data_IF_582207866048
#
_entry.id   IF_582207866048
#
_cell.length_a   1.000
_cell.length_b   1.000
_cell.length_c   1.000
_cell.angle_alpha   90.00
_cell.angle_beta   90.00
_cell.angle_gamma   90.00
#
_symmetry.space_group_name_H-M   'P 1'
#
loop_
_entity.id
_entity.type
_entity.pdbx_description
1 polymer ?
#
# COMPACT_ATOMS: atom_id res chain seq x y z
N UNK A 1 53.29 53.05 -26.40
CA UNK A 1 52.55 52.30 -27.48
C UNK A 1 52.07 51.41 -26.88
N UNK A 2 50.36 50.78 -26.59
CA UNK A 2 49.69 50.12 -25.57
C UNK A 2 49.49 48.91 -25.98
N UNK A 3 49.29 47.86 -25.38
CA UNK A 3 48.30 46.77 -25.86
C UNK A 3 47.75 46.55 -24.53
N UNK A 4 46.24 46.06 -24.75
CA UNK A 4 44.89 45.78 -23.94
C UNK A 4 45.20 44.32 -23.12
N UNK A 5 44.47 44.62 -21.78
CA UNK A 5 43.97 43.57 -21.39
C UNK A 5 42.87 42.62 -22.05
N UNK A 6 43.03 41.20 -21.53
CA UNK A 6 41.71 40.65 -21.87
C UNK A 6 41.15 40.01 -20.40
N UNK A 7 40.12 40.78 -19.98
CA UNK A 7 38.74 40.08 -19.45
C UNK A 7 38.72 38.61 -18.50
N UNK A 8 38.77 38.99 -17.68
CA UNK A 8 38.35 37.53 -16.46
C UNK A 8 37.62 36.87 -17.06
N UNK A 9 38.09 35.34 -17.52
CA UNK A 9 37.77 34.08 -17.37
C UNK A 9 36.63 33.69 -16.07
N UNK A 10 35.36 33.96 -15.75
CA UNK A 10 34.75 33.13 -14.89
C UNK A 10 34.71 31.91 -15.43
N UNK A 11 35.45 31.11 -14.39
CA UNK A 11 35.52 29.76 -14.51
C UNK A 11 33.72 28.79 -14.41
N UNK A 12 33.57 27.65 -15.28
CA UNK A 12 32.51 26.89 -15.04
C UNK A 12 31.34 27.36 -13.68
N UNK A 13 30.30 27.60 -13.79
CA UNK A 13 29.69 27.55 -12.56
C UNK A 13 29.24 26.17 -12.76
N UNK A 14 29.57 25.53 -11.92
CA UNK A 14 29.55 23.72 -11.29
C UNK A 14 28.14 24.05 -10.65
N UNK A 15 27.16 24.28 -11.50
CA UNK A 15 25.53 23.50 -10.91
C UNK A 15 25.59 22.26 -10.36
N UNK A 16 25.49 22.43 -9.53
CA UNK A 16 25.45 21.08 -8.67
C UNK A 16 23.65 20.59 -8.79
N UNK A 17 23.35 20.15 -9.30
CA UNK A 17 21.83 19.31 -9.95
C UNK A 17 21.47 19.61 -8.18
N UNK A 18 20.57 19.62 -7.86
CA UNK A 18 19.83 20.12 -6.46
C UNK A 18 20.26 18.39 -5.93
N UNK A 19 20.22 17.98 -4.89
CA UNK A 19 19.90 17.19 -4.38
C UNK A 19 18.57 16.11 -4.70
N UNK A 20 19.17 15.28 -5.48
CA UNK A 20 17.88 14.12 -5.61
C UNK A 20 17.03 14.16 -4.45
N UNK A 21 15.77 14.46 -4.11
CA UNK A 21 15.48 14.66 -2.70
C UNK A 21 15.26 13.23 -3.27
N UNK A 22 14.80 12.11 -2.34
CA UNK A 22 14.75 10.70 -2.64
C UNK A 22 13.09 10.80 -2.72
N UNK A 23 12.61 10.16 -3.63
CA UNK A 23 11.08 10.35 -3.66
C UNK A 23 10.83 10.39 -2.38
N UNK A 24 9.67 11.48 -2.04
CA UNK A 24 8.83 11.70 -1.19
C UNK A 24 7.68 10.52 -1.03
N UNK A 25 7.89 9.45 -0.25
CA UNK A 25 6.87 8.68 -0.54
C UNK A 25 5.49 9.66 0.65
N UNK A 26 4.23 9.58 -0.75
CA UNK A 26 3.22 10.06 0.05
C UNK A 26 3.15 9.15 1.00
N UNK A 27 2.49 10.47 2.06
CA UNK A 27 2.05 9.32 3.15
C UNK A 27 0.63 8.93 2.97
N UNK A 28 0.45 7.43 3.10
CA UNK A 28 -0.90 7.02 3.22
C UNK A 28 -2.15 7.92 3.71
N UNK A 29 -2.14 8.29 4.62
CA UNK A 29 -3.04 9.48 4.82
C UNK A 29 -3.18 10.50 3.69
N UNK A 30 -2.58 11.05 3.02
CA UNK A 30 -3.08 11.63 1.59
C UNK A 30 -3.73 11.32 0.36
N UNK A 31 -3.68 9.74 0.82
CA UNK A 31 -4.75 9.15 -0.10
C UNK A 31 -6.44 9.12 0.43
N UNK A 32 -6.13 9.52 2.16
CA UNK A 32 -7.69 9.32 2.43
C UNK A 32 -8.76 10.20 1.70
N UNK A 33 -9.91 9.33 1.75
CA UNK A 33 -11.32 10.57 1.10
C UNK A 33 -10.97 10.70 -0.91
N UNK A 34 -9.93 9.94 -0.96
CA UNK A 34 -9.92 10.02 -2.68
C UNK A 34 -10.39 9.04 -3.43
N UNK A 35 -11.07 8.96 -4.31
CA UNK A 35 -11.32 7.93 -5.48
C UNK A 35 -10.59 8.05 -6.13
N UNK A 36 -10.16 6.98 -6.45
CA UNK A 36 -9.33 6.61 -8.14
C UNK A 36 -10.09 6.34 -9.01
N UNK A 37 -9.56 6.56 -10.32
CA UNK A 37 -10.72 6.21 -11.33
C UNK A 37 -9.56 5.27 -12.02
N UNK A 38 -10.61 3.96 -12.47
CA UNK A 38 -11.07 3.34 -13.35
C UNK A 38 -9.97 2.92 -14.18
N UNK A 39 -9.17 1.69 -14.20
CA UNK A 39 -8.67 0.70 -14.88
C UNK A 39 -10.07 -0.78 -15.36
N UNK A 40 -9.60 -0.15 -16.73
CA UNK A 40 -10.62 -1.41 -17.65
C UNK A 40 -9.88 -2.75 -16.96
N UNK A 41 -10.43 -3.89 -16.71
CA UNK A 41 -10.21 -4.78 -16.39
C UNK A 41 -11.23 -5.94 -16.58
N UNK A 42 -11.08 -7.18 -16.56
CA UNK A 42 -11.76 -8.53 -16.79
C UNK A 42 -11.14 -9.22 -15.56
N UNK A 43 -12.94 -9.56 -14.81
CA UNK A 43 -13.21 -10.04 -13.76
C UNK A 43 -13.11 -11.65 -14.35
N UNK A 44 -11.84 -12.46 -14.03
CA UNK A 44 -11.72 -13.40 -14.05
C UNK A 44 -12.62 -14.68 -13.47
N UNK A 45 -13.29 -15.95 -13.51
CA UNK A 45 -13.44 -16.74 -12.42
C UNK A 45 -12.28 -16.87 -11.81
N UNK A 46 -12.86 -18.13 -10.64
CA UNK A 46 -11.49 -18.30 -9.65
C UNK A 46 -10.95 -19.29 -10.33
N UNK A 47 -9.64 -19.89 -10.61
CA UNK A 47 -9.05 -20.38 -12.17
C UNK A 47 -9.55 -22.43 -11.02
N UNK A 48 -8.87 -22.20 -10.00
CA UNK A 48 -9.21 -23.60 -8.98
C UNK A 48 -10.37 -23.99 -9.04
N UNK A 49 -11.80 -23.10 -8.95
CA UNK A 49 -12.92 -23.80 -8.43
C UNK A 49 -13.86 -23.27 -9.74
N UNK A 50 -13.57 -22.75 -10.33
CA UNK A 50 -14.22 -22.34 -11.54
C UNK A 50 -15.80 -21.26 -10.88
N UNK A 51 -15.63 -20.80 -10.09
CA UNK A 51 -16.53 -19.70 -8.91
C UNK A 51 -16.52 -18.48 -9.56
N UNK A 52 -17.99 -18.14 -9.43
CA UNK A 52 -18.50 -16.73 -10.47
C UNK A 52 -18.84 -15.74 -9.22
N UNK A 53 -18.42 -16.10 -7.92
CA UNK A 53 -18.65 -15.36 -6.57
C UNK A 53 -17.24 -14.43 -6.56
N UNK A 54 -17.35 -12.85 -6.07
CA UNK A 54 -16.37 -12.08 -5.73
C UNK A 54 -15.93 -12.71 -4.71
N UNK A 55 -14.76 -13.45 -4.57
CA UNK A 55 -14.04 -14.29 -3.09
C UNK A 55 -12.74 -12.77 -3.10
N UNK A 56 -12.93 -12.09 -3.48
CA UNK A 56 -12.07 -11.01 -2.79
C UNK A 56 -10.30 -11.08 -3.09
N UNK A 57 -10.09 -11.55 -3.83
CA UNK A 57 -8.71 -11.98 -4.57
C UNK A 57 -7.95 -11.22 -5.02
N UNK A 58 -8.95 -10.97 -6.83
CA UNK A 58 -9.03 -9.33 -7.38
C UNK A 58 -8.64 -8.47 -6.75
N UNK A 59 -10.03 -7.75 -5.42
CA UNK A 59 -9.48 -6.80 -4.72
C UNK A 59 -8.66 -6.44 -3.83
N UNK A 60 -8.23 -7.50 -3.66
CA UNK A 60 -6.75 -6.99 -2.71
C UNK A 60 -5.43 -7.20 -3.65
N UNK A 61 -5.33 -7.81 -4.65
CA UNK A 61 -4.17 -7.46 -6.21
C UNK A 61 -4.69 -6.22 -5.86
N UNK A 62 -5.10 -5.39 -7.03
CA UNK A 62 -5.70 -4.43 -7.21
C UNK A 62 -5.45 -3.24 -5.70
N UNK A 63 -5.87 -3.37 -4.82
CA UNK A 63 -5.64 -2.54 -3.64
C UNK A 63 -3.80 -2.83 -3.57
N UNK A 64 -3.56 -3.84 -3.21
CA UNK A 64 -1.88 -4.24 -3.35
C UNK A 64 -1.17 -3.06 -4.06
N UNK A 65 -1.61 -3.19 -5.48
CA UNK A 65 -0.83 -2.50 -6.54
C UNK A 65 -1.20 -1.10 -6.11
N UNK A 66 -2.55 -0.81 -6.29
CA UNK A 66 -2.51 0.92 -5.65
C UNK A 66 -1.77 1.74 -4.86
N UNK A 67 -1.55 1.12 -3.63
CA UNK A 67 -0.78 1.66 -2.37
C UNK A 67 0.28 1.87 -2.96
N UNK A 68 1.15 0.25 -3.13
CA UNK A 68 2.65 0.62 -3.49
C UNK A 68 2.54 1.91 -4.70
N UNK A 69 2.05 1.83 -5.74
CA UNK A 69 2.17 2.65 -6.95
C UNK A 69 1.59 4.20 -6.45
N UNK A 70 1.06 4.62 -5.48
CA UNK A 70 0.92 5.86 -4.94
C UNK A 70 1.61 6.11 -3.71
N UNK A 71 1.88 5.52 -2.78
CA UNK A 71 2.78 5.87 -1.84
C UNK A 71 4.52 5.63 -2.22
N UNK A 72 4.73 4.46 -3.20
CA UNK A 72 6.06 4.35 -3.32
C UNK A 72 6.41 3.35 -2.25
N UNK A 73 5.95 2.61 -1.25
CA UNK A 73 5.59 1.70 0.02
C UNK A 73 5.66 -0.06 -0.73
N UNK A 74 6.49 -0.29 0.01
CA UNK A 74 6.34 -1.82 -0.39
C UNK A 74 5.23 -3.05 0.64
N UNK A 75 4.38 -2.30 0.58
CA UNK A 75 3.09 -3.46 1.15
C UNK A 75 2.97 -4.85 0.14
N UNK A 76 3.21 -5.88 0.89
CA UNK A 76 3.03 -7.14 1.13
C UNK A 76 2.03 -7.98 1.74
N UNK A 77 1.32 -9.15 1.25
CA UNK A 77 0.21 -9.67 2.17
C UNK A 77 0.88 -10.75 2.51
N UNK A 78 0.10 -11.02 4.24
CA UNK A 78 0.91 -11.86 5.47
C UNK A 78 -0.33 -12.75 5.36
N UNK A 79 -0.51 -13.51 4.84
CA UNK A 79 -1.24 -14.51 4.66
C UNK A 79 -0.94 -16.43 4.50
N UNK A 80 -1.87 -17.10 5.66
CA UNK A 80 -1.62 -18.47 5.52
C UNK A 80 -2.33 -19.29 4.30
N UNK A 81 -2.29 -20.12 3.90
CA UNK A 81 -2.81 -20.91 2.98
C UNK A 81 -4.20 -21.08 2.48
N UNK A 82 -4.95 -20.77 3.90
CA UNK A 82 -6.68 -20.34 3.83
C UNK A 82 -6.79 -18.40 2.85
N UNK A 83 -5.97 -18.35 3.22
CA UNK A 83 -5.94 -16.80 2.75
C UNK A 83 -6.29 -15.41 3.43
N UNK A 84 -5.96 -16.26 5.11
CA UNK A 84 -6.24 -15.21 6.42
C UNK A 84 -4.71 -14.66 7.18
N UNK A 85 -4.90 -13.40 6.95
CA UNK A 85 -4.18 -12.73 7.30
C UNK A 85 -3.93 -11.37 7.30
N UNK A 86 -2.60 -10.64 6.95
CA UNK A 86 -2.91 -9.35 6.54
C UNK A 86 -2.88 -9.10 4.90
N UNK A 87 -3.85 -8.46 4.58
CA UNK A 87 -4.18 -8.34 3.07
C UNK A 87 -2.69 -7.54 2.55
N UNK A 88 -2.19 -6.26 3.05
CA UNK A 88 -1.11 -5.57 2.96
C UNK A 88 -0.74 -5.21 4.16
N UNK A 89 0.63 -5.44 4.37
CA UNK A 89 1.84 -4.87 5.43
C UNK A 89 2.77 -4.17 4.67
N UNK A 90 3.25 -3.28 5.32
CA UNK A 90 4.34 -2.37 4.59
C UNK A 90 5.04 -1.84 6.51
N UNK A 91 6.29 -1.56 5.71
CA UNK A 91 6.77 -0.68 7.32
C UNK A 91 7.62 0.28 6.06
N UNK A 92 6.74 1.95 6.83
CA UNK A 92 7.23 2.78 6.28
C UNK A 92 8.30 4.04 7.09
N UNK A 93 8.87 4.07 7.10
CA UNK A 93 10.59 5.04 7.95
C UNK A 93 10.33 6.67 7.10
N UNK A 94 10.12 7.49 7.75
CA UNK A 94 10.04 8.82 7.67
C UNK A 94 10.93 9.36 8.68
N UNK A 95 12.61 9.75 8.25
CA UNK A 95 13.29 9.74 9.38
C UNK A 95 13.32 9.28 10.75
N UNK A 96 13.35 9.87 11.97
CA UNK A 96 12.91 9.06 13.04
C UNK A 96 11.07 8.16 13.09
N UNK A 97 10.71 8.49 12.51
CA UNK A 97 9.07 7.69 12.40
C UNK A 97 9.24 6.87 11.58
N UNK A 98 8.70 5.40 12.53
CA UNK A 98 8.08 4.32 12.09
C UNK A 98 7.28 3.96 12.16
N UNK A 99 6.49 3.80 10.86
CA UNK A 99 4.95 3.18 10.87
C UNK A 99 4.48 2.10 10.28
N UNK A 100 3.90 1.21 10.66
CA UNK A 100 3.54 -0.04 10.67
C UNK A 100 2.36 0.35 10.13
N UNK A 101 2.09 0.42 8.55
CA UNK A 101 0.98 -0.20 7.92
C UNK A 101 0.06 -1.08 7.49
N UNK A 102 -1.02 -1.24 8.22
CA UNK A 102 -2.04 -2.44 7.93
C UNK A 102 -2.95 -1.97 7.16
N UNK A 103 -3.16 -2.72 6.20
CA UNK A 103 -4.34 -2.47 4.98
C UNK A 103 -4.86 -3.64 5.40
N UNK A 104 -6.18 -3.45 5.29
CA UNK A 104 -7.71 -4.71 4.75
C UNK A 104 -7.92 -4.11 3.57
N UNK A 105 -8.50 -4.57 2.41
CA UNK A 105 -9.35 -4.44 1.32
C UNK A 105 -10.34 -4.91 1.33
N UNK A 106 -11.50 -4.05 1.19
CA UNK A 106 -12.67 -4.56 0.56
C UNK A 106 -13.30 -4.16 -0.75
N UNK A 107 -13.53 -5.55 -0.78
CA UNK A 107 -14.41 -5.52 -2.80
C UNK A 107 -15.68 -5.69 -2.45
N UNK A 108 -16.34 -5.15 -3.92
CA UNK A 108 -17.65 -5.17 -4.39
C UNK A 108 -17.89 -5.28 -5.82
N UNK A 109 -19.00 -6.20 -6.11
CA UNK A 109 -19.53 -5.73 -7.58
C UNK A 109 -20.57 -5.06 -7.53
N UNK A 110 -20.66 -4.15 -6.73
CA UNK A 110 -22.03 -3.36 -6.71
C UNK A 110 -21.27 -2.00 -6.46
N UNK A 111 -20.33 -1.54 -6.92
CA UNK A 111 -19.67 -0.49 -7.02
C UNK A 111 -18.90 -0.10 -6.06
N UNK A 112 -18.00 0.78 -5.71
CA UNK A 112 -16.61 0.38 -4.64
C UNK A 112 -17.61 1.39 -3.15
N UNK A 113 -18.71 2.28 -3.13
CA UNK A 113 -19.68 2.39 -2.19
C UNK A 113 -20.16 1.74 -1.59
N UNK A 114 -19.95 0.44 -1.77
CA UNK A 114 -20.73 -1.20 -1.44
C UNK A 114 -19.72 -1.85 -0.64
N UNK A 115 -18.09 -1.73 -1.08
CA UNK A 115 -17.69 -2.34 -0.45
C UNK A 115 -17.37 -2.05 0.79
N UNK A 116 -17.15 -3.20 1.64
CA UNK A 116 -17.57 -3.64 3.58
C UNK A 116 -16.10 -2.15 4.40
N UNK A 117 -16.72 -2.72 5.55
CA UNK A 117 -15.45 -1.66 6.30
C UNK A 117 -14.65 -2.86 7.03
N UNK A 118 -13.20 -3.00 7.64
CA UNK A 118 -13.17 -3.51 8.22
C UNK A 118 -13.30 -3.67 9.63
N UNK A 119 -13.70 -4.84 10.87
CA UNK A 119 -13.60 -4.47 11.99
C UNK A 119 -12.39 -4.98 12.98
N UNK A 120 -12.51 -4.02 14.64
CA UNK A 120 -11.91 -4.46 15.08
C UNK A 120 -10.54 -3.26 14.96
N UNK A 121 -9.03 -3.21 15.90
CA UNK A 121 -8.23 -2.69 15.57
C UNK A 121 -6.65 -3.33 15.19
N UNK A 122 -7.04 -2.12 14.33
CA UNK A 122 -5.37 -2.32 13.39
C UNK A 122 -4.49 -2.88 14.02
N UNK A 123 -4.00 -2.51 14.85
CA UNK A 123 -2.94 -3.16 15.99
C UNK A 123 -3.11 -4.87 16.66
N UNK A 124 -4.35 -4.29 16.96
CA UNK A 124 -4.35 -5.78 17.56
C UNK A 124 -4.75 -6.90 17.01
N UNK A 125 -5.54 -7.03 15.33
CA UNK A 125 -5.50 -8.02 14.35
C UNK A 125 -3.81 -8.19 13.71
N UNK A 126 -3.23 -7.07 13.85
CA UNK A 126 -1.51 -7.54 13.43
C UNK A 126 -1.15 -8.25 13.95
N UNK A 127 -0.88 -8.10 15.91
CA UNK A 127 -0.09 -8.45 16.79
C UNK A 127 -1.05 -10.04 16.82
N UNK A 128 -2.31 -10.20 16.70
CA UNK A 128 -2.82 -11.61 16.24
C UNK A 128 -1.87 -12.42 15.11
N UNK A 129 -1.94 -12.11 14.09
CA UNK A 129 -1.31 -12.61 12.82
C UNK A 129 -0.05 -13.13 12.99
N UNK A 130 0.86 -11.78 13.63
CA UNK A 130 2.32 -11.83 14.21
C UNK A 130 2.34 -13.21 15.32
N UNK A 131 1.17 -13.52 15.76
CA UNK A 131 1.81 -14.50 17.07
C UNK A 131 0.83 -15.66 16.49
N UNK A 132 0.35 -16.20 14.71
CA UNK A 132 -0.08 -17.41 14.63
C UNK A 132 0.53 -17.65 13.24
N UNK A 133 1.72 -18.69 13.95
CA UNK A 133 3.06 -19.11 13.09
C UNK A 133 2.49 -19.51 11.35
N UNK A 134 1.28 -20.17 11.51
CA UNK A 134 0.62 -20.40 10.24
C UNK A 134 0.37 -19.41 9.24
N UNK A 135 0.37 -17.82 9.65
CA UNK A 135 0.48 -16.77 9.35
C UNK A 135 2.12 -16.13 8.87
N UNK A 136 2.23 -15.98 10.08
CA UNK A 136 3.83 -15.14 10.37
C UNK A 136 4.34 -16.08 9.60
N UNK A 137 4.65 -17.18 9.28
CA UNK A 137 6.08 -17.88 8.77
C UNK A 137 5.55 -17.60 7.31
N UNK A 138 4.68 -17.60 6.91
CA UNK A 138 4.46 -17.46 4.83
C UNK A 138 5.01 -16.19 4.52
N UNK A 139 5.59 -15.20 5.34
CA UNK A 139 6.83 -14.21 4.70
C UNK A 139 7.62 -13.98 6.23
N UNK A 140 8.76 -14.58 6.62
CA UNK A 140 9.39 -14.92 7.54
C UNK A 140 10.23 -12.98 7.44
N UNK A 141 10.51 -12.60 6.45
CA UNK A 141 11.22 -11.31 6.33
C UNK A 141 10.74 -10.39 6.79
N UNK A 142 8.85 -10.37 5.96
CA UNK A 142 8.14 -9.36 6.55
C UNK A 142 7.69 -9.51 7.67
N UNK A 143 7.72 -10.47 8.78
CA UNK A 143 7.08 -11.49 9.75
C UNK A 143 8.04 -10.15 10.82
N UNK A 144 9.63 -10.46 10.58
CA UNK A 144 11.13 -9.82 11.29
C UNK A 144 10.81 -8.40 11.25
N UNK A 145 10.69 -7.64 10.20
CA UNK A 145 10.92 -6.30 10.11
C UNK A 145 9.28 -5.90 10.45
N UNK A 146 8.27 -6.33 10.70
CA UNK A 146 6.89 -5.81 11.26
C UNK A 146 7.18 -6.02 12.91
N UNK A 147 7.53 -7.09 13.11
CA UNK A 147 8.12 -7.62 14.52
C UNK A 147 8.93 -6.68 15.53
N UNK A 148 10.33 -6.15 14.50
CA UNK A 148 11.28 -5.17 15.13
C UNK A 148 10.68 -3.97 15.28
N UNK A 149 9.92 -3.56 14.13
CA UNK A 149 9.22 -1.95 14.07
C UNK A 149 8.20 -1.73 15.39
N UNK A 150 7.43 -2.64 15.40
CA UNK A 150 6.76 -2.85 16.68
C UNK A 150 7.74 -2.94 18.17
N UNK A 151 8.70 -4.08 18.42
CA UNK A 151 9.56 -4.02 19.55
C UNK A 151 10.52 -3.14 19.53
N UNK A 152 11.01 -1.42 18.51
CA UNK A 152 11.09 -0.90 19.03
C UNK A 152 10.54 0.51 20.08
N UNK A 153 9.24 0.27 20.29
CA UNK A 153 8.07 0.86 21.11
C UNK A 153 8.15 2.35 20.46
N UNK A 154 8.70 2.70 19.04
CA UNK A 154 8.39 3.66 18.36
C UNK A 154 7.16 3.80 17.71
N UNK A 155 7.19 2.57 16.72
CA UNK A 155 6.00 2.30 15.65
C UNK A 155 4.61 2.64 16.03
N UNK A 156 4.14 3.80 15.18
CA UNK A 156 2.58 4.05 15.04
C UNK A 156 2.20 2.62 14.32
N UNK A 157 0.85 2.50 14.67
CA UNK A 157 0.43 1.14 13.52
C UNK A 157 -1.07 1.88 13.31
N UNK A 158 -0.70 2.11 11.48
CA UNK A 158 -1.94 3.21 10.95
C UNK A 158 -2.81 1.82 10.52
N UNK A 159 -3.93 1.58 10.50
CA UNK A 159 -4.74 1.01 10.08
C UNK A 159 -4.89 1.90 8.61
N UNK A 160 -5.55 0.86 7.32
CA UNK A 160 -6.03 1.66 5.91
C UNK A 160 -6.90 0.74 5.87
N UNK A 161 -8.14 0.78 5.09
CA UNK A 161 -8.93 0.21 4.24
C UNK A 161 -9.09 0.76 2.55
N UNK A 162 -8.59 -0.20 1.70
CA UNK A 162 -8.95 0.43 0.58
C UNK A 162 -10.19 -0.77 0.14
N UNK A 163 -11.19 0.09 -0.39
CA UNK A 163 -12.53 -0.08 -1.03
C UNK A 163 -12.14 -0.28 -2.36
N UNK A 164 -12.73 -1.31 -3.41
CA UNK A 164 -12.28 -1.56 -4.64
C UNK A 164 -13.62 -2.05 -5.02
N UNK A 165 -14.43 -1.29 -5.87
CA UNK A 165 -15.78 -1.84 -6.99
C UNK A 165 -14.59 -2.64 -8.26
N UNK A 166 -15.50 -3.78 -8.39
CA UNK A 166 -14.82 -4.83 -9.49
C UNK A 166 -16.54 -4.46 -10.15
N UNK A 167 -15.72 -5.03 -11.40
CA UNK A 167 -16.75 -5.49 -12.78
C UNK A 167 -16.99 -7.02 -11.53
N UNK A 168 -18.97 -7.44 -12.25
CA UNK A 168 -19.02 -8.73 -11.55
C UNK A 168 -18.37 -9.62 -12.84
N UNK A 169 -17.82 -11.06 -11.83
CA UNK A 169 -16.78 -11.79 -12.26
C UNK A 169 -17.94 -12.41 -14.15
N UNK A 170 -16.80 -12.64 -15.09
CA UNK A 170 -16.90 -13.00 -16.10
C UNK A 170 -17.39 -11.66 -17.06
N UNK A 171 -17.30 -10.49 -16.31
CA UNK A 171 -17.04 -9.09 -17.21
C UNK A 171 -15.96 -9.02 -17.22
N UNK A 172 -16.37 -7.72 -18.23
CA UNK A 172 -15.29 -6.56 -18.10
C UNK A 172 -15.86 -5.52 -17.83
N UNK A 173 -15.23 -4.62 -16.90
CA UNK A 173 -15.44 -3.27 -16.62
C UNK A 173 -14.20 -2.37 -16.11
N UNK A 174 -14.77 -1.78 -15.85
CA UNK A 174 -13.95 -0.84 -14.98
C UNK A 174 -13.66 -1.07 -13.07
N UNK A 175 -12.28 -0.71 -12.98
CA UNK A 175 -12.54 -0.70 -11.33
C UNK A 175 -12.19 0.49 -10.79
N UNK A 176 -13.17 0.55 -9.29
CA UNK A 176 -13.14 1.99 -8.48
C UNK A 176 -12.03 1.54 -7.47
N UNK A 177 -11.57 2.72 -6.93
CA UNK A 177 -10.36 2.52 -5.60
C UNK A 177 -11.19 3.72 -4.81
N UNK A 178 -11.14 3.13 -3.32
CA UNK A 178 -11.36 4.43 -2.33
C UNK A 178 -10.55 4.08 -1.33
N UNK A 179 -9.44 4.99 -0.46
CA UNK A 179 -8.85 4.79 0.23
C UNK A 179 -9.65 5.67 1.72
N UNK A 180 -9.80 4.44 2.55
CA UNK A 180 -10.12 5.48 4.22
C UNK A 180 -9.56 5.08 5.21
N UNK A 181 -9.10 5.91 6.70
CA UNK A 181 -8.50 4.97 7.37
C UNK A 181 -9.10 3.58 7.93
N UNK A 182 -8.66 2.63 8.33
CA UNK A 182 -9.17 1.80 9.27
C UNK A 182 -9.35 2.50 10.41
N UNK A 183 -10.75 3.02 11.04
CA UNK A 183 -11.02 3.32 12.75
C UNK A 183 -11.02 1.87 13.26
N UNK A 184 -10.56 1.92 14.71
CA UNK A 184 -10.68 0.99 15.71
C UNK A 184 -12.80 1.23 15.95
N UNK A 185 -13.17 0.48 15.28
CA UNK A 185 -14.87 0.35 15.32
C UNK A 185 -15.07 -0.85 16.59
#
# INVERSE_FOLDING_TARGET
MPYAHPVGQKGPVQVIPDAISPPKFSQVEDLFGQIFESIPLSHLPNWKTGSRVNDGVLGEQLALQTLNEKTGLNFKPLHNTSNHGCDGCAVAIDGDTITVVVMDAKSSVNGVSKAGTPHGDPRTRLEGWLGNRSIADSDPALRDALRAALDSGKAKVQGVTVKVGVPAPSKTGVAEFKVEPWTKK
#
